data_IF_229712346119
#
_entry.id   IF_229712346119
#
_cell.length_a   1.000
_cell.length_b   1.000
_cell.length_c   1.000
_cell.angle_alpha   90.00
_cell.angle_beta   90.00
_cell.angle_gamma   90.00
#
_symmetry.space_group_name_H-M   'P 1'
#
loop_
_entity.id
_entity.type
_entity.pdbx_description
1 polymer ?
#
# COMPACT_ATOMS: atom_id res chain seq x y z
N UNK A 1 16.53 -86.92 28.17
CA UNK A 1 15.97 -86.65 26.92
C UNK A 1 15.64 -85.11 26.34
N UNK A 2 15.61 -83.80 26.71
CA UNK A 2 15.04 -82.84 26.36
C UNK A 2 15.59 -81.76 25.44
N UNK A 3 13.85 -81.48 24.84
CA UNK A 3 14.52 -81.00 23.39
C UNK A 3 14.89 -79.44 23.84
N UNK A 4 15.89 -78.97 22.82
CA UNK A 4 16.71 -77.56 22.82
C UNK A 4 15.21 -76.95 22.03
N UNK A 5 15.29 -76.03 22.61
CA UNK A 5 14.05 -75.08 21.99
C UNK A 5 15.10 -74.10 21.19
N UNK A 6 15.09 -73.62 20.55
CA UNK A 6 15.15 -72.93 19.24
C UNK A 6 15.59 -71.63 19.53
N UNK A 7 16.45 -71.30 20.04
CA UNK A 7 16.67 -69.45 20.45
C UNK A 7 15.98 -69.21 19.18
N UNK A 8 14.75 -68.23 19.34
CA UNK A 8 14.42 -67.10 18.24
C UNK A 8 15.40 -65.63 18.81
N UNK A 9 16.24 -65.46 17.81
CA UNK A 9 16.94 -64.91 17.43
C UNK A 9 15.98 -63.38 17.02
N UNK A 10 16.16 -62.75 18.12
CA UNK A 10 15.17 -61.72 17.93
C UNK A 10 15.90 -60.38 16.53
N UNK A 11 15.32 -60.43 15.67
CA UNK A 11 15.53 -59.34 14.44
C UNK A 11 16.26 -58.47 15.00
N UNK A 12 17.59 -58.12 15.30
CA UNK A 12 18.61 -57.21 15.94
C UNK A 12 17.99 -56.05 14.49
N UNK A 13 17.68 -55.39 15.47
CA UNK A 13 16.94 -53.96 14.64
C UNK A 13 17.77 -53.34 13.89
N UNK A 14 17.61 -53.18 12.39
CA UNK A 14 18.32 -52.73 11.88
C UNK A 14 18.08 -51.46 12.07
N UNK A 15 18.59 -50.82 12.53
CA UNK A 15 19.32 -49.75 12.48
C UNK A 15 18.80 -48.63 12.01
N UNK A 16 18.58 -47.39 12.48
CA UNK A 16 17.37 -46.23 12.01
C UNK A 16 18.69 -45.58 11.95
N UNK A 17 19.73 -45.59 10.76
CA UNK A 17 20.41 -44.95 9.38
C UNK A 17 20.28 -43.74 8.76
N UNK A 18 21.55 -43.04 9.18
CA UNK A 18 20.94 -41.68 8.49
C UNK A 18 20.25 -41.67 7.05
N UNK A 19 20.69 -42.76 6.29
CA UNK A 19 20.10 -42.87 4.70
C UNK A 19 18.14 -43.03 5.03
N UNK A 20 18.47 -43.19 6.19
CA UNK A 20 16.66 -43.90 6.34
C UNK A 20 15.97 -42.72 7.58
N UNK A 21 16.74 -41.57 7.84
CA UNK A 21 16.35 -40.27 8.31
C UNK A 21 16.14 -39.71 7.10
N UNK A 22 17.59 -39.56 6.35
CA UNK A 22 17.50 -38.63 5.34
C UNK A 22 16.23 -38.80 4.23
N UNK A 23 15.97 -40.09 3.97
CA UNK A 23 14.43 -40.80 2.96
C UNK A 23 13.13 -40.32 3.72
N UNK A 24 13.33 -40.16 5.21
CA UNK A 24 12.17 -39.33 5.59
C UNK A 24 12.14 -37.84 5.51
N UNK A 25 13.13 -37.19 5.66
CA UNK A 25 13.39 -35.69 5.61
C UNK A 25 12.73 -35.64 4.04
N UNK A 26 13.77 -36.25 3.29
CA UNK A 26 12.95 -35.69 1.90
C UNK A 26 11.83 -35.85 1.50
N UNK A 27 10.99 -37.30 2.18
CA UNK A 27 9.39 -36.94 1.97
C UNK A 27 8.93 -36.12 3.11
N UNK A 28 9.05 -35.88 3.87
CA UNK A 28 8.30 -34.36 4.60
C UNK A 28 8.68 -32.87 3.22
N UNK A 29 10.04 -32.77 2.69
CA UNK A 29 10.45 -31.46 1.90
C UNK A 29 9.60 -31.37 1.06
N UNK A 30 8.68 -32.96 0.23
CA UNK A 30 8.20 -32.98 -0.79
C UNK A 30 7.04 -32.36 -0.66
N UNK A 31 6.32 -32.96 0.63
CA UNK A 31 5.22 -32.20 1.09
C UNK A 31 5.04 -30.03 1.12
N UNK A 32 6.28 -30.06 2.23
CA UNK A 32 6.51 -28.99 2.49
C UNK A 32 6.54 -28.07 1.26
N UNK A 33 7.22 -28.42 -0.01
CA UNK A 33 7.69 -27.68 -1.10
C UNK A 33 6.34 -27.76 -1.78
N UNK A 34 5.21 -28.27 -1.48
CA UNK A 34 3.91 -28.31 -2.62
C UNK A 34 2.86 -27.14 -2.06
N UNK A 35 3.18 -26.02 -0.85
CA UNK A 35 2.77 -25.51 0.01
C UNK A 35 3.12 -24.39 -0.16
N UNK A 36 4.64 -24.28 0.12
CA UNK A 36 5.23 -23.55 0.11
C UNK A 36 5.83 -22.87 -1.05
N UNK A 37 5.42 -21.52 -1.73
CA UNK A 37 6.08 -21.15 -3.04
C UNK A 37 7.58 -20.78 -3.12
N UNK A 38 7.88 -19.69 -1.70
CA UNK A 38 9.38 -19.43 -1.49
C UNK A 38 10.35 -20.06 -1.58
N UNK A 39 9.78 -21.51 -0.93
CA UNK A 39 10.77 -22.47 -0.80
C UNK A 39 10.91 -23.53 -1.94
N UNK A 40 9.57 -23.51 -2.28
CA UNK A 40 9.74 -23.99 -4.24
C UNK A 40 11.15 -23.14 -5.08
N UNK A 41 10.87 -21.93 -4.42
CA UNK A 41 11.78 -21.48 -5.67
C UNK A 41 13.35 -21.70 -5.43
N UNK A 42 13.53 -21.32 -3.81
CA UNK A 42 14.78 -21.49 -3.83
C UNK A 42 15.55 -23.41 -4.13
N UNK A 43 14.52 -24.34 -3.55
CA UNK A 43 14.75 -25.38 -3.89
C UNK A 43 14.98 -25.83 -5.47
N UNK A 44 14.36 -25.18 -6.34
CA UNK A 44 14.30 -25.19 -7.59
C UNK A 44 15.29 -24.86 -8.09
N UNK A 45 15.99 -23.50 -7.61
CA UNK A 45 17.08 -22.95 -8.23
C UNK A 45 18.23 -23.60 -7.79
N UNK A 46 18.75 -24.33 -6.40
CA UNK A 46 19.61 -25.38 -6.48
C UNK A 46 19.54 -26.68 -6.95
N UNK A 47 18.13 -27.39 -7.00
CA UNK A 47 18.51 -28.82 -8.05
C UNK A 47 18.89 -28.08 -9.37
N UNK A 48 18.34 -26.93 -9.57
CA UNK A 48 18.67 -26.25 -11.26
C UNK A 48 20.29 -26.25 -11.44
N UNK A 49 20.88 -25.77 -10.05
CA UNK A 49 22.95 -25.65 -10.39
C UNK A 49 23.16 -26.80 -10.32
N UNK A 50 22.55 -27.90 -9.57
CA UNK A 50 23.47 -29.34 -9.52
C UNK A 50 22.43 -30.31 -10.11
N UNK A 51 23.41 -30.72 -11.57
CA UNK A 51 22.98 -31.49 -12.48
C UNK A 51 22.70 -33.04 -11.73
N UNK A 52 23.52 -33.41 -10.62
CA UNK A 52 23.60 -35.23 -10.64
C UNK A 52 22.17 -34.51 -9.19
N UNK A 53 21.80 -33.89 -8.51
CA UNK A 53 20.95 -34.04 -7.88
C UNK A 53 19.57 -33.79 -8.28
N UNK A 54 19.63 -32.86 -9.42
CA UNK A 54 18.72 -33.06 -10.39
C UNK A 54 17.91 -34.33 -10.83
N UNK A 55 18.93 -34.95 -11.15
CA UNK A 55 19.11 -36.55 -12.18
C UNK A 55 18.25 -37.49 -10.71
N UNK A 56 18.75 -37.25 -9.35
CA UNK A 56 18.33 -38.28 -8.68
C UNK A 56 17.22 -37.67 -7.75
N UNK A 57 16.60 -36.91 -7.88
CA UNK A 57 15.50 -36.28 -7.47
C UNK A 57 14.37 -35.66 -8.33
N UNK A 58 14.11 -36.01 -9.67
CA UNK A 58 13.62 -35.23 -10.53
C UNK A 58 12.20 -34.89 -10.17
N UNK A 59 11.17 -35.65 -9.70
CA UNK A 59 10.36 -35.67 -8.82
C UNK A 59 9.96 -34.58 -8.18
N UNK A 60 10.95 -33.66 -7.28
CA UNK A 60 11.11 -32.76 -6.76
C UNK A 60 10.77 -32.01 -7.61
N UNK A 61 11.62 -31.32 -8.55
CA UNK A 61 11.55 -30.50 -9.79
C UNK A 61 10.13 -30.68 -9.84
N UNK A 62 9.68 -31.41 -10.46
CA UNK A 62 8.22 -31.68 -11.20
C UNK A 62 7.08 -31.01 -9.75
N UNK A 63 7.13 -31.36 -8.67
CA UNK A 63 6.52 -30.64 -7.23
C UNK A 63 7.10 -29.14 -7.44
N UNK A 64 8.17 -28.93 -7.53
CA UNK A 64 8.48 -27.19 -7.20
C UNK A 64 7.42 -26.56 -8.21
N UNK A 65 7.65 -27.04 -9.72
CA UNK A 65 7.31 -26.45 -10.91
C UNK A 65 5.95 -26.69 -10.91
N UNK A 66 4.45 -27.51 -10.18
CA UNK A 66 3.51 -27.63 -9.95
C UNK A 66 3.41 -26.25 -8.62
N UNK A 67 3.88 -26.56 -7.65
CA UNK A 67 3.68 -25.78 -6.55
C UNK A 67 3.69 -23.82 -7.05
N UNK A 68 4.65 -23.83 -7.89
CA UNK A 68 4.77 -22.71 -8.24
C UNK A 68 3.74 -22.01 -9.50
N UNK A 69 3.22 -23.00 -10.44
CA UNK A 69 1.48 -22.77 -11.37
C UNK A 69 0.46 -22.72 -10.18
N UNK A 70 0.26 -23.73 -9.58
CA UNK A 70 -0.86 -23.17 -8.32
C UNK A 70 -0.45 -21.89 -7.96
N UNK A 71 0.45 -21.43 -7.25
CA UNK A 71 0.59 -20.58 -6.58
C UNK A 71 0.50 -19.29 -7.55
N UNK A 72 0.56 -19.36 -8.80
CA UNK A 72 0.33 -18.33 -9.50
C UNK A 72 -1.42 -18.33 -9.73
N UNK A 73 -1.61 -18.96 -10.35
CA UNK A 73 -2.94 -19.23 -10.15
C UNK A 73 -3.71 -18.48 -9.16
N UNK A 74 -3.34 -19.10 -8.42
CA UNK A 74 -4.29 -18.27 -6.70
C UNK A 74 -3.98 -16.63 -6.91
N UNK A 75 -2.51 -16.20 -6.93
CA UNK A 75 -2.11 -14.92 -7.09
C UNK A 75 -2.93 -14.39 -8.56
N UNK A 76 -3.80 -15.01 -9.46
CA UNK A 76 -4.13 -14.45 -10.29
C UNK A 76 -5.84 -14.28 -10.12
N UNK A 77 -6.27 -14.90 -9.01
CA UNK A 77 -7.59 -15.14 -8.72
C UNK A 77 -7.23 -13.74 -7.26
N UNK A 78 -6.76 -13.79 -6.98
CA UNK A 78 -7.00 -12.79 -5.83
C UNK A 78 -6.79 -11.46 -6.19
N UNK A 79 -5.64 -11.29 -7.16
CA UNK A 79 -5.66 -10.11 -7.88
C UNK A 79 -6.97 -9.48 -8.62
N UNK A 80 -8.17 -10.40 -8.90
CA UNK A 80 -9.27 -10.45 -9.76
C UNK A 80 -10.04 -9.91 -8.74
N UNK A 81 -10.06 -10.34 -7.55
CA UNK A 81 -10.75 -10.54 -6.67
C UNK A 81 -10.75 -9.12 -5.78
N UNK A 82 -9.40 -8.72 -5.58
CA UNK A 82 -8.83 -7.19 -5.01
C UNK A 82 -9.32 -6.07 -5.98
N UNK A 83 -9.03 -6.67 -7.48
CA UNK A 83 -9.37 -5.44 -8.15
C UNK A 83 -10.40 -5.04 -8.14
N UNK A 84 -11.47 -6.11 -8.44
CA UNK A 84 -13.20 -6.08 -8.38
C UNK A 84 -13.54 -5.12 -7.18
N UNK A 85 -13.41 -5.89 -5.79
CA UNK A 85 -13.48 -5.03 -4.69
C UNK A 85 -13.00 -3.20 -3.92
N UNK A 86 -12.17 -3.67 -5.07
CA UNK A 86 -11.62 -1.87 -5.08
C UNK A 86 -12.56 -1.05 -5.92
N UNK A 87 -12.93 -1.70 -6.66
CA UNK A 87 -13.49 -0.86 -8.10
C UNK A 87 -15.04 -0.55 -7.14
N UNK A 88 -16.17 -2.13 -6.96
CA UNK A 88 -17.11 -1.45 -6.32
C UNK A 88 -16.84 -0.53 -4.46
N UNK A 89 -15.96 -0.73 -4.10
CA UNK A 89 -16.10 0.30 -3.04
C UNK A 89 -15.54 1.43 -3.49
N UNK A 90 -14.99 1.78 -4.58
CA UNK A 90 -14.63 3.03 -5.01
C UNK A 90 -15.99 3.83 -5.69
N UNK A 91 -16.69 3.00 -6.14
CA UNK A 91 -18.09 3.02 -6.80
C UNK A 91 -18.74 3.42 -5.95
N UNK A 92 -19.55 2.86 -5.15
CA UNK A 92 -20.29 2.66 -3.59
C UNK A 92 -20.17 3.79 -2.89
N UNK A 93 -18.51 4.02 -2.32
CA UNK A 93 -18.11 4.95 -1.18
C UNK A 93 -17.77 6.07 -1.82
N UNK A 94 -16.26 6.24 -2.83
CA UNK A 94 -15.94 7.55 -2.90
C UNK A 94 -16.36 8.05 -4.17
N UNK A 95 -17.14 7.42 -5.28
CA UNK A 95 -18.13 8.22 -5.81
C UNK A 95 -19.42 9.30 -5.26
N UNK A 96 -20.37 8.52 -4.42
CA UNK A 96 -21.35 9.78 -3.87
C UNK A 96 -20.50 10.40 -2.86
N UNK A 97 -19.55 10.22 -2.13
CA UNK A 97 -19.12 11.37 -1.13
C UNK A 97 -18.61 12.15 -1.70
N UNK A 98 -18.02 11.68 -2.98
CA UNK A 98 -17.52 13.17 -3.57
C UNK A 98 -18.57 14.18 -4.39
N UNK A 99 -19.57 13.02 -4.71
CA UNK A 99 -20.89 13.80 -5.55
C UNK A 99 -21.44 14.77 -4.14
N UNK A 100 -21.46 14.28 -2.89
CA UNK A 100 -22.05 14.92 -1.59
C UNK A 100 -21.20 15.91 -1.83
N UNK A 101 -19.58 16.08 -1.91
CA UNK A 101 -19.09 17.38 -1.60
C UNK A 101 -19.20 17.99 -2.50
N UNK A 102 -19.01 17.76 -3.79
CA UNK A 102 -19.90 18.68 -4.73
C UNK A 102 -20.45 19.36 -5.21
N UNK A 103 -21.84 18.39 -4.79
CA UNK A 103 -23.05 18.75 -4.32
C UNK A 103 -23.24 19.88 -3.41
N UNK A 104 -22.68 19.97 -2.16
CA UNK A 104 -22.32 21.12 -1.33
C UNK A 104 -21.87 22.24 -2.05
N UNK A 105 -20.47 22.22 -2.63
CA UNK A 105 -20.02 23.61 -2.87
C UNK A 105 -20.97 23.65 -4.08
N UNK A 106 -21.76 23.26 -5.28
CA UNK A 106 -22.33 23.79 -5.80
C UNK A 106 -23.77 24.51 -5.34
N UNK A 107 -24.07 23.44 -4.39
CA UNK A 107 -25.42 24.27 -3.70
C UNK A 107 -25.31 25.87 -2.94
N UNK A 108 -23.74 25.86 -2.30
CA UNK A 108 -23.66 26.75 -1.84
C UNK A 108 -23.23 28.11 -3.22
N UNK A 109 -23.42 27.82 -4.73
CA UNK A 109 -23.04 28.73 -5.61
C UNK A 109 -24.34 28.62 -5.97
N UNK A 110 -25.39 27.73 -6.14
CA UNK A 110 -26.77 27.93 -6.21
C UNK A 110 -27.68 28.46 -5.08
N UNK A 111 -27.19 28.75 -3.81
CA UNK A 111 -27.91 29.66 -3.44
C UNK A 111 -27.87 31.08 -4.01
N UNK A 112 -29.24 31.26 -4.13
CA UNK A 112 -29.97 32.85 -4.84
C UNK A 112 -28.47 33.49 -4.31
N UNK A 113 -28.09 34.78 -5.18
CA UNK A 113 -27.58 35.92 -4.09
C UNK A 113 -28.15 36.32 -3.25
N UNK A 114 -28.19 35.98 -2.17
CA UNK A 114 -29.57 37.49 -1.19
C UNK A 114 -28.71 38.25 -1.23
N UNK A 115 -28.97 39.38 -1.73
CA UNK A 115 -28.41 40.68 -2.29
C UNK A 115 -28.95 42.02 -1.44
N UNK A 116 -29.26 41.29 0.19
CA UNK A 116 -29.81 41.95 1.36
C UNK A 116 -29.20 41.24 2.48
N UNK A 117 -27.87 40.46 2.32
CA UNK A 117 -26.93 40.09 3.65
C UNK A 117 -28.10 40.75 5.14
N UNK A 118 -28.70 39.98 5.82
CA UNK A 118 -28.89 40.80 7.08
C UNK A 118 -27.88 41.05 8.12
N UNK A 119 -26.91 40.54 7.92
CA UNK A 119 -25.72 40.62 8.90
C UNK A 119 -25.42 42.25 8.50
N UNK A 120 -25.25 42.66 7.54
CA UNK A 120 -25.05 44.11 6.90
C UNK A 120 -26.06 45.50 7.74
N UNK A 121 -27.10 44.97 8.05
CA UNK A 121 -28.55 45.78 7.79
C UNK A 121 -28.36 45.83 9.83
N UNK A 122 -27.87 44.75 10.17
CA UNK A 122 -27.89 44.29 11.75
C UNK A 122 -26.57 45.03 12.51
N UNK A 123 -25.46 45.09 11.11
CA UNK A 123 -24.29 45.92 11.58
C UNK A 123 -24.28 46.72 11.29
N UNK A 124 -25.17 47.20 10.27
CA UNK A 124 -25.35 49.10 10.34
C UNK A 124 -26.50 49.42 11.43
N UNK A 125 -27.35 49.05 11.96
CA UNK A 125 -27.87 49.47 13.73
C UNK A 125 -27.42 49.31 14.44
N UNK A 126 -26.25 48.35 15.01
CA UNK A 126 -25.25 48.53 15.60
C UNK A 126 -24.54 49.67 15.82
N UNK A 127 -23.57 49.60 14.36
CA UNK A 127 -22.84 50.87 14.14
C UNK A 127 -23.51 52.33 15.02
N UNK A 128 -24.76 52.27 14.58
CA UNK A 128 -25.47 53.42 14.39
C UNK A 128 -26.28 53.34 16.16
N UNK A 129 -26.35 52.74 16.83
CA UNK A 129 -25.99 52.46 18.36
C UNK A 129 -25.27 53.18 19.22
N UNK A 130 -24.91 54.04 20.03
CA UNK A 130 -24.00 54.74 20.44
C UNK A 130 -23.15 54.10 21.44
N UNK A 131 -23.63 53.00 22.34
CA UNK A 131 -23.16 51.86 22.77
C UNK A 131 -21.76 51.58 22.08
N UNK A 132 -22.01 51.10 20.79
CA UNK A 132 -21.08 50.64 20.07
C UNK A 132 -20.16 50.97 19.36
N UNK A 133 -20.74 52.28 18.74
CA UNK A 133 -19.98 53.40 17.81
C UNK A 133 -18.43 53.67 19.34
N UNK A 134 -18.38 53.87 20.19
CA UNK A 134 -17.23 54.14 21.33
C UNK A 134 -16.33 52.60 21.22
N UNK A 135 -16.69 51.55 21.10
CA UNK A 135 -16.32 50.31 21.04
C UNK A 135 -15.47 50.20 19.83
N UNK A 136 -16.13 50.79 18.72
CA UNK A 136 -15.70 50.57 17.41
C UNK A 136 -14.00 51.52 17.39
N UNK A 137 -13.72 52.92 18.02
CA UNK A 137 -13.23 53.80 18.33
C UNK A 137 -11.91 53.06 19.13
N UNK A 138 -11.71 52.24 19.83
CA UNK A 138 -11.51 51.67 20.66
C UNK A 138 -9.99 50.32 19.65
N UNK A 139 -10.88 50.32 18.82
CA UNK A 139 -9.91 48.95 17.56
C UNK A 139 -9.90 49.74 16.06
N UNK A 140 -9.60 51.08 15.79
CA UNK A 140 -8.93 51.80 14.78
C UNK A 140 -8.00 51.53 14.80
N UNK A 141 -6.97 50.79 13.52
CA UNK A 141 -5.30 51.18 13.13
C UNK A 141 -4.82 52.12 13.27
N UNK A 142 -3.69 52.66 13.87
CA UNK A 142 -3.88 53.88 13.54
C UNK A 142 -2.57 54.17 12.94
N UNK A 143 -3.21 54.62 11.32
CA UNK A 143 -2.50 54.61 9.98
C UNK A 143 -1.98 56.31 10.32
N UNK A 144 -0.85 56.39 10.20
CA UNK A 144 0.22 57.34 10.34
C UNK A 144 0.23 57.89 8.61
N UNK A 145 0.65 59.51 9.16
CA UNK A 145 0.28 60.34 7.50
C UNK A 145 1.17 60.11 6.52
N UNK A 146 0.66 60.79 5.42
CA UNK A 146 1.96 60.68 4.04
C UNK A 146 2.58 62.19 3.56
N UNK A 147 3.76 61.91 3.28
CA UNK A 147 4.59 62.87 2.92
C UNK A 147 6.44 62.50 2.76
N UNK A 148 6.62 62.60 1.53
CA UNK A 148 7.84 63.43 0.51
C UNK A 148 8.86 61.74 -0.12
N UNK A 149 8.57 61.99 -1.17
CA UNK A 149 9.34 60.84 -1.88
C UNK A 149 10.73 61.06 -2.13
N UNK A 150 11.10 60.92 -3.31
CA UNK A 150 11.28 59.76 -4.81
C UNK A 150 11.91 58.30 -4.36
N UNK A 151 12.38 58.19 -5.53
CA UNK A 151 12.25 57.85 -6.44
C UNK A 151 12.64 57.23 -7.82
N UNK A 152 12.98 57.00 -9.13
CA UNK A 152 13.21 55.74 -10.01
C UNK A 152 14.11 55.14 -10.11
N UNK A 153 14.80 53.98 -11.01
CA UNK A 153 13.83 53.05 -11.76
C UNK A 153 14.59 52.35 -12.60
N UNK A 154 13.92 51.46 -13.13
CA UNK A 154 14.90 50.46 -14.17
C UNK A 154 14.75 48.95 -13.32
N UNK A 155 15.14 48.07 -14.06
CA UNK A 155 14.63 47.29 -15.52
C UNK A 155 15.66 45.99 -15.58
N UNK A 156 14.55 44.63 -15.68
CA UNK A 156 15.22 43.42 -16.62
C UNK A 156 15.24 42.42 -15.67
N UNK A 157 14.97 41.18 -16.09
CA UNK A 157 14.26 40.46 -16.99
C UNK A 157 13.90 39.21 -16.64
N UNK A 158 12.83 38.85 -17.37
CA UNK A 158 12.58 37.57 -17.77
C UNK A 158 13.26 36.67 -18.52
N UNK A 159 12.71 35.40 -18.63
CA UNK A 159 12.15 33.86 -18.05
C UNK A 159 13.43 32.83 -18.18
N UNK A 160 12.68 31.42 -18.40
CA UNK A 160 11.32 31.04 -18.30
C UNK A 160 11.31 29.57 -17.71
N UNK A 161 9.77 29.28 -17.98
CA UNK A 161 9.52 27.62 -18.18
C UNK A 161 9.84 26.11 -17.24
N UNK A 162 9.18 25.73 -16.54
CA UNK A 162 8.64 24.10 -16.43
C UNK A 162 8.78 23.42 -17.15
N UNK A 163 8.85 22.20 -17.17
CA UNK A 163 8.35 21.04 -15.83
C UNK A 163 8.94 19.72 -15.70
N UNK A 164 8.84 18.80 -15.08
CA UNK A 164 9.69 17.21 -14.59
C UNK A 164 10.22 17.31 -14.19
N UNK A 165 10.89 16.04 -13.75
CA UNK A 165 10.16 14.84 -12.84
C UNK A 165 10.87 13.34 -12.84
N UNK A 166 10.75 13.01 -11.89
CA UNK A 166 11.95 11.76 -11.78
C UNK A 166 13.09 11.81 -10.79
N UNK A 167 13.60 11.60 -9.78
CA UNK A 167 13.60 9.59 -9.36
C UNK A 167 14.47 9.02 -10.20
N UNK A 168 15.85 9.07 -9.56
CA UNK A 168 16.71 8.11 -9.74
C UNK A 168 18.13 8.17 -8.60
N UNK A 169 18.49 7.06 -7.52
CA UNK A 169 19.41 6.10 -7.70
C UNK A 169 21.09 6.26 -6.97
N UNK A 170 21.38 5.75 -5.92
CA UNK A 170 23.01 5.25 -5.97
C UNK A 170 24.20 6.17 -5.75
N UNK A 171 25.17 5.52 -4.94
CA UNK A 171 26.16 5.65 -4.76
C UNK A 171 27.54 6.65 -5.29
N UNK A 172 28.14 6.50 -3.45
CA UNK A 172 29.33 6.28 -3.06
C UNK A 172 29.82 5.73 -2.37
#
# INVERSE_FOLDING_TARGET
MFPEKPEKSRPRAKRFGVEFEEERAWVSFYRRVRHDATLATEVLAQLEADAEMKRRHLALVLCCKEALRAHKARQARDKRIGQFVRWLCHGLFAVPVRMLRRGGDIAVECLPETGKEPAVRQVRRLTRETEFAQAQSAFAPQAGPPGAAPAAAQTEASPPRSPQAQATRSAA
#
